data_IF_216046243415
#
_entry.id   IF_216046243415
#
_cell.length_a   1.000
_cell.length_b   1.000
_cell.length_c   1.000
_cell.angle_alpha   90.00
_cell.angle_beta   90.00
_cell.angle_gamma   90.00
#
_symmetry.space_group_name_H-M   'P 1'
#
loop_
_entity.id
_entity.type
_entity.pdbx_description
1 polymer ?
#
# COMPACT_ATOMS: atom_id res chain seq x y z
N UNK A 1 -38.05 -52.20 7.32
CA UNK A 1 -36.43 -51.42 6.49
C UNK A 1 -36.05 -49.79 6.87
N UNK A 2 -35.26 -50.11 7.55
CA UNK A 2 -33.97 -51.01 8.24
C UNK A 2 -33.09 -50.85 6.98
N UNK A 3 -32.43 -49.20 7.13
CA UNK A 3 -30.52 -49.33 6.49
C UNK A 3 -30.03 -48.16 7.17
N UNK A 4 -29.69 -47.91 8.30
CA UNK A 4 -28.89 -47.29 8.75
C UNK A 4 -27.27 -47.48 8.35
N UNK A 5 -27.09 -46.44 8.21
CA UNK A 5 -25.49 -46.87 7.14
C UNK A 5 -24.51 -45.80 8.30
N UNK A 6 -23.77 -47.09 8.60
CA UNK A 6 -22.80 -46.68 10.52
C UNK A 6 -21.80 -46.09 9.07
N UNK A 7 -20.60 -44.96 10.13
CA UNK A 7 -19.70 -44.85 10.08
C UNK A 7 -18.15 -45.65 9.34
N UNK A 8 -17.92 -45.01 8.24
CA UNK A 8 -16.80 -45.68 7.90
C UNK A 8 -15.65 -43.92 8.05
N UNK A 9 -15.75 -43.58 9.27
CA UNK A 9 -14.64 -42.74 9.82
C UNK A 9 -13.49 -43.63 10.01
N UNK A 10 -12.36 -43.61 8.79
CA UNK A 10 -10.81 -43.80 8.21
C UNK A 10 -10.27 -43.38 9.83
N UNK A 11 -10.22 -44.49 10.99
CA UNK A 11 -9.42 -43.65 11.98
C UNK A 11 -7.79 -44.56 10.92
N UNK A 12 -7.05 -42.98 10.68
CA UNK A 12 -5.94 -43.31 10.33
C UNK A 12 -5.46 -43.75 12.30
N UNK A 13 -5.56 -45.01 12.32
CA UNK A 13 -4.45 -45.67 13.77
C UNK A 13 -3.04 -45.35 12.77
N UNK A 14 -2.46 -44.46 13.52
CA UNK A 14 -0.87 -44.11 13.30
C UNK A 14 -0.48 -45.17 14.32
N UNK A 15 0.22 -46.16 13.87
CA UNK A 15 1.17 -47.16 14.29
C UNK A 15 1.81 -46.42 14.69
N UNK A 16 2.02 -45.79 16.13
CA UNK A 16 2.93 -44.90 16.79
C UNK A 16 3.70 -46.27 17.56
N UNK A 17 4.87 -46.41 17.41
CA UNK A 17 5.83 -47.39 17.53
C UNK A 17 5.75 -47.01 19.35
N UNK A 18 5.51 -47.50 20.37
CA UNK A 18 5.55 -47.34 22.07
C UNK A 18 6.93 -46.38 21.97
N UNK A 19 6.89 -45.24 22.43
CA UNK A 19 7.94 -44.42 23.28
C UNK A 19 8.06 -44.75 24.30
N UNK A 20 9.39 -45.85 24.66
CA UNK A 20 9.73 -46.56 25.62
C UNK A 20 11.22 -45.48 26.27
N UNK A 21 10.83 -44.16 27.28
CA UNK A 21 11.75 -43.58 28.05
C UNK A 21 11.71 -44.07 29.48
N UNK A 22 13.81 -44.09 29.71
CA UNK A 22 14.22 -44.62 30.41
C UNK A 22 14.18 -43.54 31.31
N UNK A 23 13.16 -43.72 32.47
CA UNK A 23 12.90 -42.93 33.75
C UNK A 23 14.37 -42.54 34.63
N UNK A 24 14.83 -43.81 35.16
CA UNK A 24 16.47 -43.94 35.86
C UNK A 24 17.13 -45.00 35.02
N UNK A 25 18.49 -44.85 35.18
CA UNK A 25 19.34 -45.52 34.46
C UNK A 25 20.69 -45.68 35.79
N UNK A 26 20.96 -46.63 36.32
CA UNK A 26 22.18 -47.11 37.06
C UNK A 26 23.57 -46.58 36.20
N UNK A 27 24.23 -45.88 37.33
CA UNK A 27 25.29 -45.21 37.42
C UNK A 27 25.55 -44.11 36.70
N UNK A 28 24.24 -43.01 36.00
CA UNK A 28 23.80 -41.56 35.79
C UNK A 28 23.16 -41.28 37.02
N UNK A 29 23.43 -39.87 36.85
CA UNK A 29 22.45 -38.60 37.16
C UNK A 29 21.47 -38.75 36.77
N UNK A 30 20.74 -39.56 38.35
CA UNK A 30 18.86 -39.58 37.85
C UNK A 30 18.31 -38.31 37.81
N UNK A 31 18.70 -37.15 38.46
CA UNK A 31 18.26 -36.15 38.55
C UNK A 31 18.24 -34.91 36.60
N UNK A 32 19.46 -35.41 35.74
CA UNK A 32 19.72 -35.27 34.75
C UNK A 32 18.44 -36.05 33.47
N UNK A 33 18.45 -37.63 33.89
CA UNK A 33 17.90 -38.81 33.12
C UNK A 33 16.49 -38.56 33.19
N UNK A 34 15.49 -37.96 34.78
CA UNK A 34 14.21 -37.35 34.85
C UNK A 34 14.57 -36.19 33.97
N UNK A 35 14.85 -35.22 33.91
CA UNK A 35 14.62 -34.01 33.33
C UNK A 35 14.85 -34.78 31.95
N UNK A 36 15.37 -35.23 31.13
CA UNK A 36 15.61 -35.78 30.13
C UNK A 36 14.66 -36.27 29.22
N UNK A 37 13.83 -37.35 29.94
CA UNK A 37 12.73 -38.32 30.16
C UNK A 37 11.77 -36.85 29.57
N UNK A 38 11.47 -36.72 31.09
CA UNK A 38 10.35 -35.37 30.80
C UNK A 38 10.94 -34.58 29.65
N UNK A 39 12.01 -33.90 29.14
CA UNK A 39 12.08 -33.14 27.97
C UNK A 39 11.63 -33.68 26.45
N UNK A 40 11.74 -34.81 26.40
CA UNK A 40 11.30 -35.88 25.62
C UNK A 40 9.97 -36.03 25.15
N UNK A 41 8.98 -36.10 26.57
CA UNK A 41 7.94 -35.87 27.25
C UNK A 41 7.35 -34.64 26.33
N UNK A 42 7.85 -33.37 26.69
CA UNK A 42 7.43 -32.10 26.34
C UNK A 42 7.26 -32.04 24.85
N UNK A 43 7.85 -32.41 23.98
CA UNK A 43 7.56 -32.76 22.80
C UNK A 43 6.09 -33.16 22.06
N UNK A 44 5.67 -33.92 23.07
CA UNK A 44 3.88 -34.54 22.59
C UNK A 44 3.36 -33.91 23.90
N UNK A 45 2.73 -33.21 23.18
CA UNK A 45 1.33 -31.81 23.67
C UNK A 45 0.42 -32.84 24.83
N UNK A 46 0.02 -33.82 24.16
CA UNK A 46 -1.36 -34.52 24.51
C UNK A 46 -0.82 -35.44 26.09
N UNK A 47 0.67 -35.19 26.42
CA UNK A 47 0.72 -36.14 27.47
C UNK A 47 0.78 -35.51 28.99
N UNK A 48 0.94 -34.08 28.55
CA UNK A 48 0.65 -33.15 29.58
C UNK A 48 -0.75 -32.65 30.08
N UNK A 49 -1.62 -32.50 28.92
CA UNK A 49 -2.87 -32.41 29.24
C UNK A 49 -3.03 -33.38 30.29
N UNK A 50 -3.19 -34.77 30.14
CA UNK A 50 -3.45 -36.01 30.68
C UNK A 50 -2.92 -35.39 32.17
N UNK A 51 -1.62 -35.24 32.32
CA UNK A 51 -0.89 -35.58 33.39
C UNK A 51 -1.27 -34.41 34.08
N UNK A 52 -1.67 -32.81 33.62
CA UNK A 52 -1.85 -31.96 34.55
C UNK A 52 -3.83 -32.50 35.10
N UNK A 53 -4.38 -32.91 34.38
CA UNK A 53 -5.89 -33.40 34.68
C UNK A 53 -6.32 -34.36 35.36
N UNK A 54 -5.10 -35.27 35.80
CA UNK A 54 -5.09 -36.54 37.03
C UNK A 54 -4.66 -35.98 37.99
N UNK A 55 -3.83 -34.93 38.13
CA UNK A 55 -3.31 -34.57 39.52
C UNK A 55 -3.56 -33.71 39.69
N UNK A 56 -5.19 -33.10 39.56
CA UNK A 56 -5.47 -31.38 40.38
C UNK A 56 -4.71 -30.84 40.71
N UNK A 57 -3.38 -30.70 40.35
CA UNK A 57 -2.39 -29.79 40.74
C UNK A 57 -3.35 -28.05 40.32
N UNK A 58 -3.78 -28.02 41.48
CA UNK A 58 -4.38 -26.18 41.81
C UNK A 58 -3.04 -25.58 41.33
N UNK A 59 -3.84 -25.01 40.30
CA UNK A 59 -2.86 -23.76 39.92
C UNK A 59 -2.24 -22.65 41.30
N UNK A 60 -1.05 -22.89 41.65
CA UNK A 60 0.00 -22.00 43.04
C UNK A 60 -0.61 -20.63 42.01
N UNK A 61 -1.39 -19.68 42.99
CA UNK A 61 -1.89 -18.30 42.67
C UNK A 61 -0.72 -17.06 42.70
N UNK A 62 0.24 -17.52 41.88
CA UNK A 62 1.52 -16.75 41.81
C UNK A 62 1.97 -17.00 40.55
N UNK A 63 1.44 -16.86 39.23
CA UNK A 63 1.96 -16.83 37.87
C UNK A 63 1.90 -15.64 37.22
N UNK A 64 1.65 -14.42 37.81
CA UNK A 64 1.60 -13.74 36.60
C UNK A 64 2.82 -12.53 36.87
N UNK A 65 3.49 -12.92 37.54
CA UNK A 65 5.59 -12.44 37.43
C UNK A 65 6.45 -13.54 36.93
N UNK A 66 5.90 -14.85 35.97
CA UNK A 66 6.83 -15.42 35.72
C UNK A 66 6.99 -15.60 33.71
N UNK A 67 5.56 -14.88 33.31
CA UNK A 67 5.11 -15.24 31.97
C UNK A 67 5.84 -13.63 31.46
N UNK A 68 7.39 -13.59 31.50
CA UNK A 68 7.92 -12.86 30.75
C UNK A 68 8.73 -13.09 29.66
N UNK A 69 7.95 -14.39 29.09
CA UNK A 69 8.40 -15.25 27.91
C UNK A 69 7.20 -15.30 27.07
N UNK A 70 6.50 -14.66 26.46
CA UNK A 70 6.10 -14.48 24.93
C UNK A 70 6.64 -15.35 24.03
N UNK A 71 5.89 -16.30 23.64
CA UNK A 71 6.69 -17.22 22.60
C UNK A 71 7.57 -16.52 21.44
N UNK A 72 8.94 -17.58 21.61
CA UNK A 72 10.03 -17.47 20.78
C UNK A 72 9.11 -17.75 19.06
N UNK A 73 8.02 -17.61 18.36
CA UNK A 73 7.32 -17.82 17.17
C UNK A 73 7.79 -16.47 16.23
N UNK A 74 8.86 -17.61 15.73
CA UNK A 74 9.68 -17.01 14.46
C UNK A 74 8.61 -17.18 13.38
N UNK A 75 7.63 -16.35 13.03
CA UNK A 75 7.11 -15.97 11.57
C UNK A 75 8.07 -16.38 10.69
N UNK A 76 7.37 -17.13 9.48
CA UNK A 76 7.97 -17.45 8.16
C UNK A 76 7.70 -16.27 7.16
N UNK A 77 8.82 -15.78 7.15
CA UNK A 77 8.55 -14.12 6.71
C UNK A 77 8.33 -14.06 4.72
N UNK A 78 7.41 -15.48 4.17
CA UNK A 78 7.31 -15.48 3.23
C UNK A 78 6.70 -14.38 2.61
N UNK A 79 6.50 -13.58 1.90
CA UNK A 79 5.44 -12.83 0.92
C UNK A 79 4.31 -13.54 -0.07
N UNK A 80 3.39 -13.80 1.15
CA UNK A 80 2.44 -14.10 0.90
C UNK A 80 0.91 -13.74 0.38
N UNK A 81 1.57 -12.14 0.69
CA UNK A 81 0.94 -11.07 -0.06
C UNK A 81 0.60 -10.67 -1.65
N UNK A 82 -0.34 -10.81 -2.10
CA UNK A 82 -0.26 -10.27 -3.77
C UNK A 82 -0.92 -8.48 -3.29
N UNK A 83 0.61 -7.75 -3.87
CA UNK A 83 -0.32 -6.09 -4.33
C UNK A 83 -0.26 -6.34 -5.50
N UNK A 84 -1.50 -5.37 -5.50
CA UNK A 84 -1.85 -4.73 -6.69
C UNK A 84 -1.15 -3.99 -7.62
N UNK A 85 -0.94 -3.82 -8.70
CA UNK A 85 0.23 -2.53 -9.18
C UNK A 85 -0.05 -1.15 -9.06
N UNK A 86 -1.91 -1.35 -8.58
CA UNK A 86 -1.91 0.42 -8.51
C UNK A 86 -1.81 0.70 -6.87
N UNK A 87 -1.71 -0.25 -6.10
CA UNK A 87 -1.34 -0.33 -4.61
C UNK A 87 0.02 0.11 -4.64
N UNK A 88 1.09 -0.38 -5.30
CA UNK A 88 2.42 -0.29 -5.34
C UNK A 88 2.56 0.57 -5.60
N UNK A 89 1.87 1.57 -7.44
CA UNK A 89 2.41 2.68 -7.43
C UNK A 89 1.73 3.69 -6.42
N UNK A 90 0.93 3.87 -5.87
CA UNK A 90 0.14 4.72 -4.58
C UNK A 90 1.73 4.40 -3.97
N UNK A 91 1.76 3.41 -3.28
CA UNK A 91 3.24 3.37 -2.06
C UNK A 91 4.27 3.83 -2.66
N UNK A 92 4.78 4.10 -3.94
CA UNK A 92 5.94 4.33 -4.24
C UNK A 92 5.62 5.73 -4.71
N UNK A 93 4.86 6.33 -5.20
CA UNK A 93 4.89 7.38 -5.72
C UNK A 93 4.95 8.57 -4.10
N UNK A 94 4.41 7.79 -3.43
CA UNK A 94 4.75 8.72 -1.77
C UNK A 94 6.15 8.84 -0.92
N UNK A 95 6.78 8.07 -2.11
CA UNK A 95 8.31 8.12 -1.69
C UNK A 95 9.21 9.49 -2.45
N UNK A 96 8.47 9.87 -3.74
CA UNK A 96 9.27 10.73 -4.94
C UNK A 96 8.42 12.17 -4.33
N UNK A 97 9.25 13.15 -4.03
CA UNK A 97 9.16 14.71 -4.31
C UNK A 97 8.80 15.12 -5.45
N UNK A 98 6.94 14.65 -5.19
CA UNK A 98 6.10 15.43 -6.67
C UNK A 98 6.11 16.73 -6.77
N UNK A 99 5.71 17.39 -7.84
CA UNK A 99 5.40 18.78 -7.62
C UNK A 99 3.78 18.98 -6.60
N UNK A 100 4.01 20.03 -5.58
CA UNK A 100 2.74 19.36 -4.50
C UNK A 100 1.40 19.71 -5.40
N UNK A 101 1.38 20.48 -6.43
CA UNK A 101 -0.03 20.42 -7.32
C UNK A 101 -0.29 19.06 -8.35
N UNK A 102 1.14 18.62 -8.24
CA UNK A 102 1.00 17.05 -9.32
C UNK A 102 0.11 16.28 -8.66
N UNK A 103 -0.05 15.59 -7.95
CA UNK A 103 -0.44 14.45 -7.25
C UNK A 103 0.28 13.20 -7.53
N UNK A 104 -0.70 12.09 -7.69
CA UNK A 104 -0.68 10.78 -8.31
C UNK A 104 -0.58 10.47 -9.67
N UNK A 105 -0.09 9.96 -10.34
CA UNK A 105 0.12 9.60 -12.10
C UNK A 105 -0.66 7.94 -11.54
N UNK A 106 -1.47 8.15 -12.52
CA UNK A 106 -2.60 7.14 -12.58
C UNK A 106 -2.43 6.57 -13.10
N UNK A 107 -2.36 4.77 -13.51
CA UNK A 107 -2.13 3.83 -13.87
C UNK A 107 -3.25 3.63 -15.63
N UNK A 108 -2.81 4.31 -17.01
CA UNK A 108 -3.74 4.36 -17.60
C UNK A 108 -2.76 3.62 -18.72
N UNK A 109 -3.96 3.53 -20.08
CA UNK A 109 -3.52 3.01 -21.18
C UNK A 109 -1.95 3.63 -22.06
N UNK A 110 -1.13 3.03 -22.06
CA UNK A 110 0.13 3.34 -23.28
C UNK A 110 0.37 5.18 -24.12
N UNK A 111 -0.92 5.13 -24.44
CA UNK A 111 -1.14 6.60 -25.68
C UNK A 111 -1.58 7.52 -24.30
N UNK A 112 -2.12 7.65 -23.39
CA UNK A 112 -2.27 8.66 -22.30
C UNK A 112 -2.24 8.45 -21.07
N UNK A 113 -1.17 10.04 -20.37
CA UNK A 113 -0.73 9.89 -18.69
C UNK A 113 -2.29 10.72 -18.17
N UNK A 114 -2.37 10.03 -17.20
CA UNK A 114 -3.29 10.80 -16.25
C UNK A 114 -2.76 10.93 -14.44
N UNK A 115 -2.76 12.37 -14.04
CA UNK A 115 -2.47 12.70 -13.03
C UNK A 115 -3.82 13.34 -12.21
N UNK A 116 -3.97 12.54 -10.92
CA UNK A 116 -4.93 12.84 -9.83
C UNK A 116 -4.35 13.54 -8.90
N UNK A 117 -4.96 14.81 -8.93
CA UNK A 117 -3.85 15.93 -7.78
C UNK A 117 -5.62 15.82 -6.51
N UNK A 118 -5.46 16.27 -5.30
CA UNK A 118 -6.25 16.38 -4.60
C UNK A 118 -5.49 17.28 -3.50
N UNK A 119 -6.73 19.08 -4.07
CA UNK A 119 -6.09 20.06 -3.83
C UNK A 119 -7.21 20.89 -3.07
N UNK A 120 -6.14 21.30 -1.46
CA UNK A 120 -7.40 21.38 -0.49
C UNK A 120 -6.41 22.56 -0.05
N UNK A 121 -6.76 23.74 0.25
CA UNK A 121 -6.22 24.95 0.89
C UNK A 121 -5.79 24.55 2.56
N UNK A 122 -6.68 23.70 3.20
CA UNK A 122 -5.98 23.57 4.67
C UNK A 122 -5.08 22.79 4.33
N UNK A 123 -4.49 22.19 3.57
CA UNK A 123 -3.35 21.07 3.47
C UNK A 123 -1.94 22.21 3.42
N UNK A 124 -1.01 22.40 4.44
CA UNK A 124 0.27 22.72 4.38
C UNK A 124 1.18 23.14 3.14
N UNK A 125 0.84 22.10 2.28
CA UNK A 125 1.50 22.07 0.74
C UNK A 125 0.92 22.88 0.36
N UNK A 126 -0.43 23.20 0.29
CA UNK A 126 -1.38 24.12 -0.58
C UNK A 126 -1.45 25.12 -0.07
N UNK A 127 -1.17 26.07 1.18
CA UNK A 127 -1.33 27.41 1.82
C UNK A 127 -0.96 28.78 0.91
N UNK A 128 -0.06 28.58 0.15
CA UNK A 128 0.27 29.28 -0.75
C UNK A 128 -0.71 29.79 -1.80
N UNK A 129 -1.94 28.98 -2.24
CA UNK A 129 -3.26 28.92 -2.46
C UNK A 129 -3.88 29.95 -1.86
N UNK A 130 -4.16 29.97 -0.63
CA UNK A 130 -4.88 31.00 -0.05
C UNK A 130 -4.70 32.73 -0.54
N UNK A 131 -3.41 32.88 -1.00
CA UNK A 131 -2.62 34.22 -1.15
C UNK A 131 -3.84 34.95 -2.61
N UNK A 132 -4.47 34.02 -3.38
CA UNK A 132 -4.72 34.42 -4.60
C UNK A 132 -6.44 34.55 -4.75
N UNK A 133 -7.04 35.66 -4.00
CA UNK A 133 -8.08 35.85 -4.11
C UNK A 133 -9.06 37.12 -4.29
N UNK A 134 -9.93 36.73 -5.20
CA UNK A 134 -10.39 38.04 -6.11
C UNK A 134 -11.96 37.83 -5.77
N UNK A 135 -12.52 39.30 -5.47
CA UNK A 135 -13.77 39.41 -5.42
C UNK A 135 -14.45 38.54 -3.73
N UNK A 136 -13.42 37.81 -2.59
CA UNK A 136 -13.67 37.09 -1.46
C UNK A 136 -13.58 35.57 -2.03
N UNK A 137 -13.55 35.26 -3.02
CA UNK A 137 -13.03 33.84 -3.85
C UNK A 137 -11.85 33.47 -3.44
N UNK A 138 -11.19 32.59 -3.22
CA UNK A 138 -9.41 31.95 -3.70
C UNK A 138 -9.79 31.38 -5.14
N UNK A 139 -9.38 31.65 -5.85
CA UNK A 139 -9.01 31.20 -7.21
C UNK A 139 -8.24 30.47 -7.91
N UNK A 140 -7.79 29.25 -8.21
CA UNK A 140 -7.23 28.64 -8.42
C UNK A 140 -6.01 29.51 -9.56
N UNK A 141 -4.83 29.75 -9.31
CA UNK A 141 -4.30 30.57 -10.47
C UNK A 141 -4.00 29.74 -11.74
N UNK A 142 -4.21 30.80 -12.60
CA UNK A 142 -3.99 30.26 -14.08
C UNK A 142 -3.08 29.72 -14.57
N UNK A 143 -1.73 30.62 -14.10
CA UNK A 143 -0.22 30.20 -13.74
C UNK A 143 0.11 28.64 -13.47
N UNK A 144 -0.84 28.00 -12.35
CA UNK A 144 -0.65 27.13 -11.47
C UNK A 144 -1.52 25.78 -12.53
N UNK A 145 -1.98 26.15 -13.47
CA UNK A 145 -2.92 25.33 -14.50
C UNK A 145 -1.37 24.90 -15.72
N UNK A 146 -0.66 26.06 -15.77
CA UNK A 146 0.43 25.52 -16.91
C UNK A 146 1.51 25.07 -16.17
N UNK A 147 1.70 25.51 -14.78
CA UNK A 147 2.62 24.44 -14.21
C UNK A 147 2.30 22.83 -13.50
N UNK A 148 1.35 22.92 -13.66
CA UNK A 148 0.72 21.36 -13.45
C UNK A 148 1.24 20.54 -15.07
N UNK A 149 0.59 21.03 -15.90
CA UNK A 149 1.40 20.75 -17.01
C UNK A 149 2.34 20.87 -17.61
N UNK A 150 3.71 21.76 -17.44
CA UNK A 150 4.68 21.30 -17.49
C UNK A 150 5.61 20.32 -16.71
N UNK A 151 4.95 20.26 -15.71
CA UNK A 151 5.92 19.34 -14.35
C UNK A 151 5.19 17.83 -14.88
N UNK A 152 3.76 17.85 -14.88
CA UNK A 152 3.54 16.21 -16.10
C UNK A 152 4.15 16.40 -17.04
N UNK A 153 4.72 16.99 -18.37
CA UNK A 153 5.24 16.69 -19.47
C UNK A 153 6.56 16.45 -18.99
N UNK A 154 7.35 17.07 -17.62
CA UNK A 154 8.51 16.63 -17.75
C UNK A 154 8.79 15.50 -16.95
N UNK A 155 7.77 15.13 -15.54
CA UNK A 155 7.91 13.71 -15.33
C UNK A 155 7.97 12.56 -16.66
N UNK A 156 6.72 12.68 -17.99
CA UNK A 156 6.87 12.31 -19.08
C UNK A 156 8.13 12.10 -19.49
N UNK A 157 9.03 12.87 -19.98
CA UNK A 157 10.09 13.28 -20.82
C UNK A 157 11.24 12.93 -20.23
N UNK A 158 11.55 13.10 -18.57
CA UNK A 158 12.93 12.32 -17.73
C UNK A 158 12.13 10.51 -17.34
N UNK A 159 11.37 10.22 -17.63
CA UNK A 159 11.47 8.65 -17.59
C UNK A 159 11.96 8.14 -18.84
N UNK A 160 12.43 8.88 -19.86
CA UNK A 160 12.89 8.28 -21.16
C UNK A 160 14.35 9.12 -21.38
N UNK A 161 14.55 9.67 -20.92
CA UNK A 161 16.30 10.53 -21.37
C UNK A 161 17.05 10.71 -19.36
N UNK A 162 18.28 9.99 -19.58
CA UNK A 162 19.27 10.04 -18.89
C UNK A 162 19.50 11.64 -19.00
N UNK A 163 19.40 12.22 -19.55
CA UNK A 163 20.41 13.96 -20.40
C UNK A 163 19.94 14.85 -19.56
N UNK A 164 20.41 15.32 -18.82
CA UNK A 164 20.67 16.55 -17.54
C UNK A 164 19.59 17.62 -18.08
N UNK A 165 19.19 17.77 -19.68
CA UNK A 165 18.89 18.88 -19.92
C UNK A 165 17.27 18.90 -19.99
N UNK A 166 16.84 19.84 -19.22
CA UNK A 166 15.16 20.22 -19.07
C UNK A 166 14.79 20.33 -20.53
N UNK A 167 13.79 19.68 -20.48
CA UNK A 167 12.68 19.82 -21.63
C UNK A 167 12.40 21.21 -21.97
N UNK A 168 11.97 21.97 -23.18
CA UNK A 168 11.77 22.97 -23.55
C UNK A 168 10.05 22.58 -23.78
N UNK A 169 9.20 23.39 -23.42
CA UNK A 169 7.78 23.41 -23.40
C UNK A 169 7.47 24.30 -23.96
N UNK A 170 6.51 24.13 -24.88
CA UNK A 170 5.72 25.67 -25.50
C UNK A 170 4.27 25.20 -25.76
N UNK A 171 3.11 26.07 -25.12
CA UNK A 171 2.19 26.03 -24.82
C UNK A 171 1.52 27.00 -26.40
N UNK A 172 0.52 26.54 -26.85
CA UNK A 172 -0.26 26.98 -28.03
C UNK A 172 -1.32 26.42 -28.16
N UNK A 173 -2.04 27.92 -28.31
CA UNK A 173 -3.78 28.20 -28.50
C UNK A 173 -4.47 27.40 -26.76
N UNK A 174 -3.70 28.05 -25.68
CA UNK A 174 -4.26 27.83 -24.43
C UNK A 174 -5.45 28.68 -24.55
N UNK A 175 -6.57 27.83 -23.53
CA UNK A 175 -7.89 28.28 -23.58
C UNK A 175 -8.43 28.03 -21.94
N UNK A 176 -8.44 28.85 -21.19
CA UNK A 176 -9.10 28.77 -20.06
C UNK A 176 -10.24 28.50 -19.89
N UNK A 177 -11.42 27.87 -19.61
CA UNK A 177 -12.78 27.79 -19.52
C UNK A 177 -13.80 28.18 -18.80
N UNK A 178 -13.07 27.44 -17.57
CA UNK A 178 -13.62 28.30 -16.41
C UNK A 178 -12.38 27.88 -15.19
N UNK A 179 -12.69 29.04 -14.39
CA UNK A 179 -11.63 29.50 -12.92
C UNK A 179 -11.79 28.32 -11.89
N UNK A 180 -11.38 27.81 -11.14
CA UNK A 180 -11.77 26.83 -10.37
C UNK A 180 -11.96 27.63 -9.11
N UNK A 181 -12.84 27.44 -8.40
CA UNK A 181 -13.18 28.14 -6.97
C UNK A 181 -12.98 27.44 -5.75
N UNK A 182 -11.66 27.68 -5.05
CA UNK A 182 -11.29 27.12 -4.01
C UNK A 182 -11.88 27.48 -2.76
N UNK A 183 -12.75 26.39 -1.81
CA UNK A 183 -13.65 26.79 -0.53
C UNK A 183 -12.62 25.83 0.25
N UNK A 184 -12.45 26.49 1.83
CA UNK A 184 -11.52 26.18 2.89
C UNK A 184 -12.08 24.53 3.11
N UNK A 185 -13.60 24.17 3.01
CA UNK A 185 -13.96 22.80 3.36
C UNK A 185 -14.03 22.13 2.34
N UNK A 186 -13.86 22.24 1.03
CA UNK A 186 -13.77 21.42 0.27
C UNK A 186 -12.54 21.03 -0.17
N UNK A 187 -12.60 19.40 -0.67
CA UNK A 187 -11.38 18.92 -1.16
C UNK A 187 -11.91 18.71 -2.89
N UNK A 188 -10.97 19.01 -3.84
CA UNK A 188 -11.53 19.25 -4.62
C UNK A 188 -9.97 18.53 -5.94
N UNK A 189 -10.77 17.41 -6.44
CA UNK A 189 -10.08 16.32 -7.10
C UNK A 189 -10.10 17.79 -8.10
N UNK A 190 -8.59 17.30 -9.10
CA UNK A 190 -8.14 17.73 -10.48
C UNK A 190 -7.20 16.61 -11.09
N UNK A 191 -8.09 16.58 -12.01
CA UNK A 191 -7.16 15.47 -13.24
C UNK A 191 -6.65 16.18 -14.28
N UNK A 192 -5.15 15.77 -14.51
CA UNK A 192 -4.46 16.32 -16.07
C UNK A 192 -4.52 15.12 -16.73
N UNK A 193 -4.88 15.23 -17.72
CA UNK A 193 -4.55 13.78 -19.39
C UNK A 193 -3.64 14.79 -20.07
N UNK A 194 -2.57 13.78 -20.40
CA UNK A 194 -2.02 13.91 -21.41
C UNK A 194 -1.80 13.26 -22.74
N UNK A 195 -2.08 13.21 -23.46
CA UNK A 195 -2.68 12.65 -24.72
C UNK A 195 -1.33 12.50 -25.74
N UNK A 196 -0.53 11.62 -26.06
CA UNK A 196 0.50 11.61 -26.99
C UNK A 196 0.13 9.83 -27.75
N UNK A 197 0.41 10.64 -29.25
CA UNK A 197 1.63 11.65 -29.91
C UNK A 197 0.82 13.01 -30.24
N UNK A 198 -0.74 13.01 -29.71
CA UNK A 198 -1.54 14.23 -30.02
C UNK A 198 -0.73 15.45 -29.35
N UNK A 199 0.04 15.41 -28.90
CA UNK A 199 0.58 16.68 -27.82
C UNK A 199 -0.82 17.67 -27.73
N UNK A 200 -1.47 16.78 -27.12
CA UNK A 200 -2.57 17.51 -26.25
C UNK A 200 -3.24 17.33 -25.03
N UNK A 201 -3.31 18.09 -23.78
CA UNK A 201 -3.72 18.51 -22.64
C UNK A 201 -4.70 18.91 -22.48
N UNK A 202 -5.63 18.02 -21.40
CA UNK A 202 -6.86 18.54 -20.50
C UNK A 202 -6.81 18.67 -18.96
N UNK A 203 -7.01 19.71 -18.56
CA UNK A 203 -7.30 20.11 -16.64
C UNK A 203 -8.70 19.49 -16.97
N UNK A 204 -9.27 19.01 -15.79
CA UNK A 204 -10.03 18.98 -15.33
C UNK A 204 -10.54 18.62 -14.02
N UNK A 205 -11.80 19.07 -13.40
CA UNK A 205 -12.11 18.96 -11.59
C UNK A 205 -13.02 17.69 -11.48
N UNK A 206 -14.04 17.10 -12.69
CA UNK A 206 -14.81 15.88 -11.93
C UNK A 206 -14.44 15.32 -14.08
N UNK A 207 -14.47 13.96 -12.88
CA UNK A 207 -14.48 12.77 -14.15
C UNK A 207 -15.62 12.73 -15.54
N UNK A 208 -14.74 12.58 -16.88
CA UNK A 208 -15.28 13.08 -18.19
C UNK A 208 -16.77 12.32 -18.29
N UNK A 209 -17.03 11.46 -17.42
CA UNK A 209 -18.72 10.79 -17.57
C UNK A 209 -19.48 11.95 -17.07
N UNK A 210 -19.35 12.80 -16.37
CA UNK A 210 -20.68 13.41 -16.19
C UNK A 210 -20.71 15.25 -17.01
N UNK A 211 -19.64 15.09 -17.60
CA UNK A 211 -19.72 16.93 -18.12
C UNK A 211 -19.52 16.83 -19.10
N UNK A 212 -20.08 17.34 -20.22
CA UNK A 212 -19.81 17.71 -21.66
C UNK A 212 -19.11 18.35 -21.94
N UNK A 213 -18.41 19.26 -23.02
CA UNK A 213 -17.58 20.04 -23.39
C UNK A 213 -16.48 20.71 -22.41
N UNK A 214 -16.99 21.00 -20.92
CA UNK A 214 -16.20 21.92 -20.49
C UNK A 214 -15.11 21.29 -19.52
N UNK A 215 -14.06 21.38 -20.57
CA UNK A 215 -12.52 20.60 -20.54
C UNK A 215 -12.04 22.04 -20.61
N UNK A 216 -10.94 22.57 -20.20
CA UNK A 216 -9.63 23.25 -20.72
C UNK A 216 -8.96 22.31 -21.81
N UNK A 217 -9.08 22.88 -23.26
CA UNK A 217 -8.35 21.92 -24.53
C UNK A 217 -7.18 22.85 -25.03
N UNK A 218 -6.07 22.29 -24.92
CA UNK A 218 -5.06 23.00 -25.64
C UNK A 218 -3.96 22.33 -26.19
N UNK A 219 -3.10 22.60 -26.89
CA UNK A 219 -2.02 21.64 -27.27
C UNK A 219 -0.69 22.02 -27.00
N UNK A 220 0.14 20.72 -26.47
CA UNK A 220 1.24 21.43 -26.35
C UNK A 220 2.71 20.97 -27.09
N UNK A 221 3.51 21.71 -28.15
CA UNK A 221 4.63 21.68 -28.17
C UNK A 221 5.85 21.20 -27.82
N UNK A 222 6.16 20.33 -27.65
CA UNK A 222 7.96 19.85 -26.74
C UNK A 222 8.82 19.60 -27.75
N UNK A 223 9.45 21.29 -27.82
CA UNK A 223 10.78 21.05 -28.90
C UNK A 223 11.77 20.26 -27.96
N UNK A 224 12.20 19.03 -28.76
CA UNK A 224 13.44 18.16 -28.43
C UNK A 224 14.21 18.88 -28.98
N UNK A 225 13.89 19.56 -30.08
CA UNK A 225 15.53 20.14 -31.05
C UNK A 225 16.28 21.34 -30.91
N UNK A 226 16.74 21.35 -29.45
CA UNK A 226 18.03 22.14 -29.65
C UNK A 226 19.04 21.00 -29.23
N UNK A 227 19.39 20.25 -30.44
CA UNK A 227 20.92 19.85 -30.98
C UNK A 227 21.31 20.84 -31.86
N UNK A 228 21.46 22.11 -31.93
CA UNK A 228 22.44 23.21 -32.49
C UNK A 228 23.43 24.22 -31.95
#
# INVERSE_FOLDING_TARGET
MESSSIASLTMMQQQSSPLILLTLKIKKNKQITLLTSLAQLSILSHVWQQYFHTRQILPMKNYEEYFDNFLLYKFYLSSCWYESKDSSIQRLANRIQTHPLLGIRQLNDQTSATWKSLININLLQHNFLEDYKIQDAILFPAAAYLELVTTACQQLLSSKQDDQQQPTIIFVDVKFVKALILNEHELVEVFIQIIMPMCQWYIYSRPWSTLGPDCMSCTVVIDSNRLF
#
